data_IF_470727208127
#
_entry.id   IF_470727208127
#
_cell.length_a   1.000
_cell.length_b   1.000
_cell.length_c   1.000
_cell.angle_alpha   90.00
_cell.angle_beta   90.00
_cell.angle_gamma   90.00
#
_symmetry.space_group_name_H-M   'P 1'
#
loop_
_entity.id
_entity.type
_entity.pdbx_description
1 polymer ?
#
# COMPACT_ATOMS: atom_id res chain seq x y z
N UNK A 1 62.28 58.32 -26.92
CA UNK A 1 61.75 57.05 -28.07
C UNK A 1 61.34 56.30 -27.35
N UNK A 2 60.09 55.95 -26.86
CA UNK A 2 59.11 55.66 -27.05
C UNK A 2 58.39 53.95 -25.49
N UNK A 3 58.17 54.73 -24.59
CA UNK A 3 58.16 53.83 -23.46
C UNK A 3 56.14 53.84 -23.41
N UNK A 4 55.51 53.43 -23.62
CA UNK A 4 53.88 53.46 -23.48
C UNK A 4 53.08 52.29 -24.42
N UNK A 5 53.36 50.69 -23.95
CA UNK A 5 52.33 49.93 -24.21
C UNK A 5 52.27 49.19 -23.44
N UNK A 6 52.01 48.86 -22.47
CA UNK A 6 52.04 47.83 -21.21
C UNK A 6 51.13 47.92 -19.98
N UNK A 7 49.76 47.99 -20.19
CA UNK A 7 48.79 47.98 -18.83
C UNK A 7 47.45 48.03 -19.37
N UNK A 8 46.99 47.18 -20.40
CA UNK A 8 46.02 47.01 -20.39
C UNK A 8 45.33 45.64 -20.86
N UNK A 9 45.47 44.84 -20.22
CA UNK A 9 45.23 43.17 -19.99
C UNK A 9 45.42 42.53 -18.60
N UNK A 10 44.95 43.13 -17.32
CA UNK A 10 44.25 42.47 -16.14
C UNK A 10 43.58 42.84 -15.77
N UNK A 11 42.47 43.08 -15.87
CA UNK A 11 40.77 43.18 -15.58
C UNK A 11 39.63 42.51 -15.99
N UNK A 12 39.71 41.30 -16.12
CA UNK A 12 38.37 40.06 -16.76
C UNK A 12 38.51 38.45 -15.68
N UNK A 13 38.26 38.65 -15.23
CA UNK A 13 38.16 37.00 -14.87
C UNK A 13 37.57 36.56 -13.53
N UNK A 14 37.24 37.98 -12.61
CA UNK A 14 36.55 37.14 -11.12
C UNK A 14 35.46 37.62 -11.17
N UNK A 15 34.40 37.89 -11.61
CA UNK A 15 33.29 37.82 -11.85
C UNK A 15 32.10 36.61 -11.88
N UNK A 16 32.85 35.85 -12.82
CA UNK A 16 31.92 34.40 -13.50
C UNK A 16 31.53 33.62 -12.63
N UNK A 17 32.16 33.55 -10.97
CA UNK A 17 32.05 32.41 -10.39
C UNK A 17 31.27 32.30 -9.22
N UNK A 18 31.09 33.85 -8.69
CA UNK A 18 30.20 33.84 -7.38
C UNK A 18 28.90 34.28 -7.88
N UNK A 19 28.45 34.36 -9.64
CA UNK A 19 27.01 34.56 -10.08
C UNK A 19 26.31 33.00 -10.63
N UNK A 20 27.46 31.94 -10.91
CA UNK A 20 27.13 30.96 -10.92
C UNK A 20 27.38 30.24 -9.77
N UNK A 21 27.34 30.20 -8.55
CA UNK A 21 26.91 29.30 -7.48
C UNK A 21 25.64 29.97 -6.45
N UNK A 22 24.80 31.65 -6.55
CA UNK A 22 24.23 31.69 -6.72
C UNK A 22 23.08 31.04 -7.33
N UNK A 23 22.88 30.90 -8.34
CA UNK A 23 21.93 30.41 -9.49
C UNK A 23 21.77 29.02 -8.86
N UNK A 24 22.73 28.19 -8.94
CA UNK A 24 22.74 26.34 -8.69
C UNK A 24 22.49 26.02 -7.20
N UNK A 25 22.63 26.77 -6.24
CA UNK A 25 21.99 26.34 -4.80
C UNK A 25 20.71 26.51 -4.79
N UNK A 26 19.51 27.28 -5.51
CA UNK A 26 18.36 26.96 -5.39
C UNK A 26 17.74 26.12 -6.29
N UNK A 27 18.35 25.75 -7.50
CA UNK A 27 17.70 24.81 -8.63
C UNK A 27 18.11 23.71 -7.78
N UNK A 28 19.15 23.26 -6.66
CA UNK A 28 19.60 22.07 -6.04
C UNK A 28 18.26 21.68 -5.07
N UNK A 29 18.15 22.47 -4.31
CA UNK A 29 16.93 22.44 -2.92
C UNK A 29 15.80 22.08 -3.36
N UNK A 30 15.60 22.35 -4.59
CA UNK A 30 13.66 21.96 -5.02
C UNK A 30 14.06 20.61 -5.93
N UNK A 31 14.85 19.88 -6.08
CA UNK A 31 15.26 18.42 -6.12
C UNK A 31 14.64 17.63 -5.56
N UNK A 32 15.15 17.94 -4.14
CA UNK A 32 14.93 16.96 -3.18
C UNK A 32 13.21 16.94 -2.16
N UNK A 33 12.66 18.28 -2.89
CA UNK A 33 11.28 18.01 -2.43
C UNK A 33 10.42 16.89 -2.87
N UNK A 34 10.73 15.46 -2.45
CA UNK A 34 10.36 14.22 -3.28
C UNK A 34 8.91 14.23 -1.79
N UNK A 35 7.81 15.22 -3.07
CA UNK A 35 6.51 14.64 -2.17
C UNK A 35 5.89 13.22 -1.97
N UNK A 36 6.36 12.73 -0.93
CA UNK A 36 5.69 11.56 -0.53
C UNK A 36 4.19 11.04 -0.90
N UNK A 37 3.99 10.88 -2.02
CA UNK A 37 2.41 10.54 -2.21
C UNK A 37 1.97 9.43 -1.12
N UNK A 38 1.33 9.52 -0.09
CA UNK A 38 0.54 8.96 0.72
C UNK A 38 0.08 8.34 0.03
N UNK A 39 0.09 6.72 -0.39
CA UNK A 39 -0.40 5.72 -0.88
C UNK A 39 -1.96 5.96 -0.19
N UNK A 40 -3.25 5.20 -0.93
CA UNK A 40 -4.56 4.40 -0.14
C UNK A 40 -3.84 3.42 0.90
N UNK A 41 -4.47 3.02 2.09
CA UNK A 41 -3.96 2.34 2.83
C UNK A 41 -5.60 1.46 3.49
N UNK A 42 -5.60 0.25 3.23
CA UNK A 42 -6.05 -0.57 3.89
C UNK A 42 -5.95 -0.61 5.45
N UNK A 43 -6.49 -0.90 6.24
CA UNK A 43 -6.21 -1.41 7.79
C UNK A 43 -7.04 -2.16 8.27
N UNK A 44 -6.86 -3.45 8.80
CA UNK A 44 -7.37 -4.03 9.32
C UNK A 44 -6.70 -4.59 10.47
N UNK A 45 -8.05 -4.26 11.66
CA UNK A 45 -8.03 -4.90 12.81
C UNK A 45 -8.81 -6.09 13.42
N UNK A 46 -7.94 -7.67 13.84
CA UNK A 46 -8.44 -8.66 14.13
C UNK A 46 -9.58 -8.76 15.13
N UNK A 47 -8.44 -7.27 16.64
CA UNK A 47 -9.33 -7.67 17.89
C UNK A 47 -10.72 -6.96 17.85
N UNK A 48 -11.42 -6.02 16.77
CA UNK A 48 -12.62 -5.10 16.85
C UNK A 48 -13.02 -5.36 15.76
N UNK A 49 -12.66 -6.84 14.68
CA UNK A 49 -12.90 -7.08 13.90
C UNK A 49 -13.57 -6.00 12.56
N UNK A 50 -12.41 -4.98 12.43
CA UNK A 50 -13.21 -4.02 11.91
C UNK A 50 -11.84 -3.60 10.57
N UNK A 51 -12.21 -3.04 9.01
CA UNK A 51 -11.53 -2.66 8.59
C UNK A 51 -11.87 -0.96 8.37
N UNK A 52 -10.74 -0.43 7.79
CA UNK A 52 -10.64 1.06 7.37
C UNK A 52 -10.04 1.37 5.76
N UNK A 53 -10.69 2.00 5.39
CA UNK A 53 -10.18 2.22 4.32
C UNK A 53 -9.47 3.81 4.19
N UNK A 54 -8.12 4.41 4.09
CA UNK A 54 -7.72 5.23 4.17
C UNK A 54 -6.83 5.89 2.72
N UNK A 55 -7.56 7.25 2.58
CA UNK A 55 -6.96 8.11 1.53
C UNK A 55 -5.67 8.26 1.77
N UNK A 56 -5.00 8.98 0.57
CA UNK A 56 -3.95 9.52 0.75
C UNK A 56 -3.71 10.72 1.39
N UNK A 57 -4.94 11.19 1.77
CA UNK A 57 -4.81 12.36 2.67
C UNK A 57 -4.71 12.24 4.09
N UNK A 58 -4.78 10.46 4.55
CA UNK A 58 -5.09 9.82 6.14
C UNK A 58 -6.59 10.19 6.17
N UNK A 59 -7.26 10.31 5.88
CA UNK A 59 -8.93 10.77 5.46
C UNK A 59 -9.27 8.91 5.92
N UNK A 60 -10.21 8.57 6.57
CA UNK A 60 -11.08 7.01 6.26
C UNK A 60 -11.75 7.96 5.41
N UNK A 61 -12.31 7.27 4.41
CA UNK A 61 -13.37 7.45 3.46
C UNK A 61 -14.24 6.45 3.92
N UNK A 62 -13.93 5.27 4.38
CA UNK A 62 -14.70 4.00 4.16
C UNK A 62 -14.44 2.71 5.73
N UNK A 63 -15.21 2.59 5.84
CA UNK A 63 -15.25 1.43 7.17
C UNK A 63 -16.18 0.38 7.20
N UNK A 64 -16.41 -0.77 7.94
CA UNK A 64 -17.00 -2.17 7.94
C UNK A 64 -16.48 -2.93 8.45
N UNK A 65 -17.00 -4.50 9.16
CA UNK A 65 -16.71 -5.05 9.11
C UNK A 65 -15.30 -6.32 8.76
N UNK A 66 -15.11 -6.93 9.07
CA UNK A 66 -14.20 -7.99 8.69
C UNK A 66 -13.74 -8.69 9.71
N UNK A 67 -13.41 -10.10 9.21
CA UNK A 67 -13.37 -11.84 10.01
C UNK A 67 -11.93 -12.13 9.20
N UNK A 68 -10.54 -11.83 10.16
CA UNK A 68 -9.55 -12.31 9.59
C UNK A 68 -8.89 -13.78 10.22
N UNK A 69 -7.83 -14.17 9.70
CA UNK A 69 -7.52 -16.12 10.03
C UNK A 69 -7.61 -16.65 12.05
N UNK A 70 -8.29 -17.36 11.67
CA UNK A 70 -8.61 -18.11 13.29
C UNK A 70 -7.39 -18.31 14.15
N UNK A 71 -7.47 -18.57 15.46
CA UNK A 71 -6.09 -18.93 15.91
C UNK A 71 -5.45 -20.57 15.70
N UNK A 72 -6.46 -20.91 15.31
CA UNK A 72 -5.91 -22.93 15.08
C UNK A 72 -6.77 -23.08 14.08
N UNK A 73 -6.11 -23.69 13.12
CA UNK A 73 -7.15 -24.23 11.80
C UNK A 73 -7.43 -25.74 11.90
N UNK A 74 -7.94 -27.07 12.64
CA UNK A 74 -7.94 -28.17 12.52
C UNK A 74 -8.28 -28.99 11.39
N UNK A 75 -8.66 -28.45 10.26
CA UNK A 75 -8.49 -29.16 9.15
C UNK A 75 -7.22 -29.22 8.37
N UNK A 76 -6.16 -28.31 8.81
CA UNK A 76 -4.67 -27.98 8.58
C UNK A 76 -3.53 -28.68 9.37
N UNK A 77 -4.46 -28.99 11.06
CA UNK A 77 -3.60 -28.81 12.46
C UNK A 77 -2.56 -27.72 12.38
N UNK A 78 -2.87 -26.16 12.36
CA UNK A 78 -2.20 -25.37 12.49
C UNK A 78 -2.83 -23.81 12.61
N UNK A 79 -1.63 -22.72 12.91
CA UNK A 79 -2.09 -21.54 12.98
C UNK A 79 -2.47 -21.41 12.38
N UNK A 80 -3.82 -20.25 11.65
CA UNK A 80 -3.91 -19.55 10.72
C UNK A 80 -4.62 -18.56 10.46
N UNK A 81 -3.75 -17.59 11.87
CA UNK A 81 -4.27 -16.33 11.79
C UNK A 81 -3.66 -15.63 10.35
N UNK A 82 -4.51 -14.02 10.12
CA UNK A 82 -4.07 -13.30 9.07
C UNK A 82 -2.49 -12.64 9.70
N UNK A 83 -1.86 -12.70 8.40
CA UNK A 83 -0.25 -12.27 9.27
C UNK A 83 -0.23 -11.25 9.26
N UNK A 84 0.12 -10.19 10.69
CA UNK A 84 0.39 -8.91 11.24
C UNK A 84 1.47 -8.12 10.05
N UNK A 85 1.75 -7.45 10.26
CA UNK A 85 2.33 -6.40 9.21
C UNK A 85 1.66 -5.37 8.54
N UNK A 86 2.77 -5.09 7.27
CA UNK A 86 2.71 -4.01 6.55
C UNK A 86 2.41 -4.73 5.03
N UNK A 87 2.16 -4.73 4.35
CA UNK A 87 1.86 -5.49 3.01
C UNK A 87 1.64 -4.68 1.75
N UNK A 88 1.50 -4.91 0.52
CA UNK A 88 1.24 -4.16 -0.82
C UNK A 88 0.13 -5.38 -1.55
N UNK A 89 -0.84 -4.70 -1.88
CA UNK A 89 -1.28 -5.46 -2.96
C UNK A 89 -0.95 -5.71 -4.31
N UNK A 90 -0.67 -7.43 -4.67
CA UNK A 90 0.28 -7.43 -5.82
C UNK A 90 -0.64 -7.90 -6.84
N UNK A 91 -1.95 -8.49 -6.34
CA UNK A 91 -2.67 -8.87 -7.69
C UNK A 91 -4.31 -8.69 -7.48
N UNK A 92 -4.93 -9.33 -7.79
CA UNK A 92 -6.46 -8.36 -7.72
C UNK A 92 -7.59 -9.89 -8.75
N UNK A 93 -8.59 -10.40 -7.95
CA UNK A 93 -9.79 -10.97 -9.01
C UNK A 93 -11.04 -10.11 -9.00
N UNK A 94 -11.40 -11.05 -10.02
CA UNK A 94 -12.83 -10.50 -10.14
C UNK A 94 -14.04 -11.08 -9.39
N UNK A 95 -15.23 -11.09 -9.42
CA UNK A 95 -16.41 -11.31 -9.14
C UNK A 95 -16.66 -12.87 -9.07
N UNK A 96 -15.70 -13.62 -9.82
CA UNK A 96 -15.43 -15.38 -9.59
C UNK A 96 -14.19 -15.70 -9.34
N UNK A 97 -13.92 -15.22 -8.58
CA UNK A 97 -12.26 -15.61 -7.95
C UNK A 97 -12.71 -16.32 -7.00
N UNK A 98 -11.81 -17.65 -7.01
CA UNK A 98 -12.12 -18.87 -6.28
C UNK A 98 -10.66 -18.80 -5.26
N UNK A 99 -10.83 -19.70 -4.38
CA UNK A 99 -9.07 -20.27 -3.70
C UNK A 99 -9.16 -21.43 -4.90
N UNK A 100 -7.60 -21.13 -4.46
CA UNK A 100 -6.85 -22.77 -4.99
C UNK A 100 -6.75 -23.56 -4.39
N UNK A 101 -6.93 -23.17 -2.83
CA UNK A 101 -6.47 -24.24 -1.92
C UNK A 101 -7.77 -24.52 -1.29
N UNK A 102 -8.57 -24.33 -0.94
CA UNK A 102 -10.11 -24.23 -0.24
C UNK A 102 -10.99 -24.56 -0.74
N UNK A 103 -12.07 -25.94 -0.40
CA UNK A 103 -11.60 -26.38 0.73
C UNK A 103 -10.55 -27.38 0.15
N UNK A 104 -9.86 -27.86 1.53
CA UNK A 104 -8.90 -28.98 1.79
C UNK A 104 -8.83 -29.51 0.44
N UNK A 105 -8.11 -29.93 -0.44
CA UNK A 105 -8.01 -30.76 -1.60
C UNK A 105 -8.60 -30.50 -3.03
N UNK A 106 -9.52 -30.09 -2.66
CA UNK A 106 -10.19 -29.63 -4.48
C UNK A 106 -10.17 -27.87 -4.67
N UNK A 107 -10.36 -27.08 -3.52
CA UNK A 107 -10.14 -25.47 -3.99
C UNK A 107 -11.75 -25.26 -4.19
N UNK A 108 -12.17 -24.11 -4.96
CA UNK A 108 -13.30 -23.22 -5.35
C UNK A 108 -13.54 -22.76 -4.32
N UNK A 109 -13.76 -22.35 -3.10
CA UNK A 109 -14.13 -21.41 -2.27
C UNK A 109 -14.24 -20.59 -2.74
N UNK A 110 -15.83 -19.75 -2.57
CA UNK A 110 -16.20 -18.20 -3.34
C UNK A 110 -15.12 -17.11 -2.76
N UNK A 111 -14.11 -16.37 -3.74
CA UNK A 111 -13.41 -15.15 -3.44
C UNK A 111 -13.89 -14.06 -3.63
N UNK A 112 -14.96 -13.75 -4.17
CA UNK A 112 -15.37 -12.55 -5.07
C UNK A 112 -14.56 -11.29 -4.82
N UNK A 113 -14.18 -10.88 -5.77
CA UNK A 113 -13.28 -9.31 -5.75
C UNK A 113 -11.90 -9.81 -4.77
N UNK A 114 -11.57 -10.46 -5.38
CA UNK A 114 -9.74 -11.11 -4.46
C UNK A 114 -8.90 -9.72 -4.12
N UNK A 115 -8.33 -9.67 -3.20
CA UNK A 115 -7.22 -8.63 -3.55
C UNK A 115 -6.03 -9.11 -2.56
N UNK A 116 -4.86 -9.56 -3.54
CA UNK A 116 -4.39 -10.52 -2.33
C UNK A 116 -2.93 -9.38 -2.30
N UNK A 117 -2.73 -9.39 -0.52
CA UNK A 117 -1.29 -8.92 -0.07
C UNK A 117 -0.60 -9.63 0.10
N UNK A 118 -0.36 -11.56 0.10
CA UNK A 118 0.43 -11.51 0.45
C UNK A 118 0.42 -12.98 -1.07
N UNK A 119 1.00 -14.05 -0.84
CA UNK A 119 1.40 -15.47 -2.00
C UNK A 119 -0.17 -15.79 -1.95
N UNK A 120 -0.72 -15.75 -0.64
CA UNK A 120 -1.71 -16.97 -0.01
C UNK A 120 -2.66 -16.37 -0.01
N UNK A 121 -3.08 -14.41 0.95
CA UNK A 121 -4.10 -14.34 1.54
C UNK A 121 -4.16 -13.17 0.65
N UNK A 122 -5.58 -12.64 0.93
CA UNK A 122 -6.20 -11.43 0.30
C UNK A 122 -7.20 -10.89 0.94
N UNK A 123 -7.77 -9.65 0.86
CA UNK A 123 -9.22 -9.31 1.37
C UNK A 123 -10.02 -9.97 -0.04
N UNK A 124 -10.90 -10.09 0.47
CA UNK A 124 -12.27 -10.50 -0.22
C UNK A 124 -13.37 -10.89 0.15
N UNK A 125 -14.70 -10.58 -0.62
CA UNK A 125 -15.64 -11.07 -0.34
C UNK A 125 -16.25 -11.97 0.03
N UNK A 126 -17.06 -12.21 1.17
CA UNK A 126 -17.72 -13.69 1.84
C UNK A 126 -19.21 -13.19 2.68
N UNK A 127 -20.25 -14.26 2.16
CA UNK A 127 -21.34 -13.98 3.24
C UNK A 127 -20.98 -14.34 4.91
N UNK A 128 -20.21 -14.93 4.60
CA UNK A 128 -19.68 -15.59 6.11
C UNK A 128 -18.36 -14.60 6.94
N UNK A 129 -19.13 -13.26 7.31
CA UNK A 129 -18.32 -12.57 8.37
C UNK A 129 -18.37 -12.59 9.57
N UNK A 130 -18.73 -13.45 10.76
CA UNK A 130 -19.01 -13.59 11.83
C UNK A 130 -18.49 -12.48 12.74
N UNK A 131 -18.67 -12.59 13.94
CA UNK A 131 -18.01 -11.80 15.05
C UNK A 131 -17.04 -11.84 15.90
N UNK A 132 -16.35 -13.01 14.68
CA UNK A 132 -15.16 -13.98 15.42
C UNK A 132 -13.93 -13.93 14.35
N UNK A 133 -12.88 -13.92 14.45
CA UNK A 133 -11.54 -14.69 13.24
C UNK A 133 -11.84 -16.11 12.82
N UNK A 134 -12.26 -16.29 11.31
CA UNK A 134 -13.20 -17.11 11.21
C UNK A 134 -12.63 -17.83 9.81
N UNK A 135 -11.14 -17.35 9.30
CA UNK A 135 -10.52 -17.23 7.93
C UNK A 135 -9.34 -18.60 8.20
N UNK A 136 -8.91 -19.30 7.14
CA UNK A 136 -7.82 -19.78 6.67
C UNK A 136 -6.86 -18.69 7.03
N UNK A 137 -6.57 -17.47 6.91
CA UNK A 137 -5.70 -16.54 7.00
C UNK A 137 -6.48 -15.17 5.98
N UNK A 138 -6.96 -15.60 5.14
CA UNK A 138 -7.78 -14.50 4.14
C UNK A 138 -8.45 -13.40 5.27
N UNK A 139 -8.61 -11.90 4.69
CA UNK A 139 -9.43 -11.18 5.60
C UNK A 139 -10.79 -11.21 4.82
N UNK A 140 -12.06 -11.49 5.20
CA UNK A 140 -12.98 -11.33 4.71
C UNK A 140 -14.25 -10.29 5.36
N UNK A 141 -14.55 -9.95 3.96
CA UNK A 141 -15.29 -8.39 4.11
C UNK A 141 -16.90 -9.01 3.67
N UNK A 142 -17.71 -8.16 3.81
CA UNK A 142 -19.12 -8.27 3.23
C UNK A 142 -19.13 -8.22 1.44
N UNK A 143 -19.83 -8.81 0.72
CA UNK A 143 -18.96 -8.85 -0.91
C UNK A 143 -19.62 -7.22 -1.25
N UNK A 144 -20.76 -6.54 -0.46
CA UNK A 144 -21.03 -5.08 -1.64
C UNK A 144 -19.83 -4.41 -0.77
N UNK A 145 -19.11 -5.12 0.29
CA UNK A 145 -17.46 -4.13 0.61
C UNK A 145 -16.22 -4.49 -0.24
N UNK A 146 -15.57 -6.13 -0.47
CA UNK A 146 -15.19 -6.28 -1.32
C UNK A 146 -15.31 -5.56 -3.14
N UNK A 147 -16.80 -5.34 -3.34
CA UNK A 147 -16.70 -4.81 -4.60
C UNK A 147 -16.42 -3.64 -4.40
N UNK A 148 -16.61 -2.87 -3.25
CA UNK A 148 -16.60 -1.29 -3.68
C UNK A 148 -15.14 -1.15 -3.19
N UNK A 149 -14.16 -2.06 -2.20
CA UNK A 149 -13.10 -1.91 -1.90
C UNK A 149 -12.00 -2.07 -3.44
N UNK A 150 -12.22 -2.91 -4.46
CA UNK A 150 -11.80 -3.71 -5.70
C UNK A 150 -12.23 -2.86 -6.75
N UNK A 151 -12.95 -2.07 -6.81
CA UNK A 151 -13.34 -0.85 -7.66
C UNK A 151 -12.76 0.41 -7.52
N UNK A 152 -13.19 0.71 -6.36
CA UNK A 152 -12.68 2.27 -6.31
C UNK A 152 -11.72 2.90 -5.39
N UNK A 153 -11.17 1.64 -4.61
CA UNK A 153 -10.22 2.32 -3.43
C UNK A 153 -8.87 1.55 -3.79
N UNK A 154 -9.08 -0.40 -3.47
CA UNK A 154 -7.54 -0.48 -3.74
C UNK A 154 -6.94 -1.09 -5.20
N UNK A 155 -5.72 -0.62 -5.37
CA UNK A 155 -4.93 -0.34 -6.77
C UNK A 155 -4.12 -1.58 -6.68
N UNK A 156 -3.16 -2.11 -7.79
CA UNK A 156 -2.21 -3.07 -6.96
C UNK A 156 -0.87 -1.76 -6.31
N UNK A 157 0.02 -2.23 -5.67
CA UNK A 157 -0.01 -1.11 -4.74
C UNK A 157 -0.32 -0.38 -3.75
N UNK A 158 -1.59 -0.87 -3.31
CA UNK A 158 -2.26 0.16 -2.11
C UNK A 158 -1.68 -0.78 -0.67
N UNK A 159 -1.29 -0.26 0.04
CA UNK A 159 -0.98 -0.40 0.82
C UNK A 159 -1.82 -1.51 2.01
N UNK A 160 -1.65 -2.56 2.56
CA UNK A 160 -2.43 -3.36 3.59
C UNK A 160 -2.00 -3.10 5.30
N UNK A 161 -2.37 -2.82 6.18
CA UNK A 161 -1.49 -3.18 7.53
C UNK A 161 -2.80 -3.98 7.97
N UNK A 162 -2.38 -5.12 9.00
CA UNK A 162 -2.81 -5.81 9.57
C UNK A 162 -2.67 -5.50 11.37
N UNK A 163 -3.42 -5.27 11.96
CA UNK A 163 -2.53 -4.72 13.39
C UNK A 163 -2.47 -6.10 14.17
N UNK A 164 -2.21 -6.21 15.18
CA UNK A 164 -1.61 -7.70 16.42
C UNK A 164 -3.07 -7.45 16.65
N UNK A 165 -2.93 -8.90 16.96
CA UNK A 165 -4.51 -10.27 17.65
C UNK A 165 -4.31 -9.73 18.99
#
# INVERSE_FOLDING_TARGET
>A
MDKSLGNIMEKQSSISLSLVYILFIPLLVFLFCSSTALANTFVFNPNTLTWKAIDSNGKVVRTGRGSGGRKYCPDIHRGCKTPIGVFTIWSKGGPGCVSSRYPVGRGGSPMPYCMFFTKYYAVHGSYEVPNYNASHGCIRVHPGDAKWLSKNFIKIGTKVVVKPY
#
